data_IF_656925077302
#
_entry.id   IF_656925077302
#
_cell.length_a   1.000
_cell.length_b   1.000
_cell.length_c   1.000
_cell.angle_alpha   90.00
_cell.angle_beta   90.00
_cell.angle_gamma   90.00
#
_symmetry.space_group_name_H-M   'P 1'
#
loop_
_entity.id
_entity.type
_entity.pdbx_description
1 polymer ?
#
# COMPACT_ATOMS: atom_id res chain seq x y z
N UNK A 1 -1.64 7.58 -19.36
CA UNK A 1 -1.76 7.68 -18.47
C UNK A 1 -1.00 6.97 -17.09
N UNK A 2 -0.44 5.67 -17.22
CA UNK A 2 0.91 5.38 -16.27
C UNK A 2 1.12 6.37 -15.66
N UNK A 3 1.99 7.26 -16.13
CA UNK A 3 2.53 8.31 -15.19
C UNK A 3 1.74 9.26 -14.42
N UNK A 4 1.00 9.59 -14.66
CA UNK A 4 -0.34 9.75 -14.05
C UNK A 4 -0.98 9.83 -12.55
N UNK A 5 -1.11 7.79 -12.58
CA UNK A 5 -1.07 7.43 -11.46
C UNK A 5 -0.17 7.08 -10.84
N UNK A 6 1.17 6.72 -11.20
CA UNK A 6 2.38 7.11 -10.20
C UNK A 6 2.87 7.98 -9.68
N UNK A 7 2.28 9.08 -10.13
CA UNK A 7 2.55 10.83 -9.64
C UNK A 7 1.06 10.41 -8.80
N UNK A 8 0.10 10.17 -8.74
CA UNK A 8 -0.64 10.67 -7.59
C UNK A 8 -0.38 9.31 -6.69
N UNK A 9 -0.51 8.16 -6.81
CA UNK A 9 -0.06 7.03 -6.01
C UNK A 9 1.09 7.90 -4.74
N UNK A 10 2.26 8.42 -5.57
CA UNK A 10 3.25 8.38 -4.95
C UNK A 10 3.27 10.01 -3.55
N UNK A 11 2.33 11.07 -4.21
CA UNK A 11 1.94 12.64 -3.80
C UNK A 11 0.84 10.82 -1.90
N UNK A 12 0.08 10.70 -2.80
CA UNK A 12 -0.77 9.90 -1.58
C UNK A 12 -0.02 8.96 -0.57
N UNK A 13 1.02 8.37 -0.63
CA UNK A 13 1.92 7.96 -0.23
C UNK A 13 2.31 9.14 1.09
N UNK A 14 3.51 9.96 0.35
CA UNK A 14 4.19 11.11 0.82
C UNK A 14 3.13 12.29 1.76
N UNK A 15 1.79 12.02 1.39
CA UNK A 15 0.66 12.66 2.49
C UNK A 15 0.67 11.80 3.80
N UNK A 16 0.07 10.21 3.43
CA UNK A 16 0.38 9.69 5.23
C UNK A 16 1.79 9.80 5.23
N UNK A 17 2.57 9.63 5.01
CA UNK A 17 3.92 9.90 5.83
C UNK A 17 3.90 11.29 6.58
N UNK A 18 3.24 12.23 6.12
CA UNK A 18 3.32 13.31 6.79
C UNK A 18 2.28 13.68 8.01
N UNK A 19 1.33 12.41 7.63
CA UNK A 19 0.09 12.48 8.54
C UNK A 19 0.95 11.33 9.54
N UNK A 20 1.95 11.06 9.47
CA UNK A 20 2.17 9.83 11.06
C UNK A 20 1.57 8.19 10.44
N UNK A 21 1.38 8.31 9.39
CA UNK A 21 0.77 6.94 8.96
C UNK A 21 1.51 6.13 8.12
N UNK A 22 3.51 6.41 8.60
CA UNK A 22 4.03 5.56 7.38
C UNK A 22 4.34 4.29 7.13
N UNK A 23 2.93 3.41 7.32
CA UNK A 23 2.79 1.80 7.07
C UNK A 23 1.78 1.42 6.57
N UNK A 24 2.02 1.40 5.27
CA UNK A 24 0.60 0.70 3.97
C UNK A 24 1.21 -0.37 3.93
N UNK A 25 -0.02 -1.74 3.63
CA UNK A 25 -0.28 -2.42 3.57
C UNK A 25 -0.26 -3.04 2.46
N UNK A 26 0.64 -4.21 2.01
CA UNK A 26 -0.20 -4.86 0.54
C UNK A 26 -0.48 -4.28 -0.83
N UNK A 27 0.72 -2.87 -0.97
CA UNK A 27 0.40 -2.20 -2.16
C UNK A 27 0.81 -2.66 -3.20
N UNK A 28 -0.65 -2.95 -4.30
CA UNK A 28 -0.19 -3.45 -5.42
C UNK A 28 -1.48 -2.67 -6.35
N UNK A 29 -1.76 -3.70 -7.55
CA UNK A 29 -2.45 -2.63 -8.22
C UNK A 29 -4.18 -2.04 -8.21
N UNK A 30 -4.69 -3.50 -7.35
CA UNK A 30 -6.09 -4.06 -6.50
C UNK A 30 -5.98 -2.36 -5.96
N UNK A 31 -5.30 -1.96 -5.04
CA UNK A 31 -5.28 -1.24 -4.25
C UNK A 31 -5.17 0.67 -5.12
N UNK A 32 -4.98 0.49 -6.10
CA UNK A 32 -5.04 1.63 -6.86
C UNK A 32 -6.20 2.12 -7.57
N UNK A 33 -7.46 2.88 -7.16
CA UNK A 33 -8.45 3.07 -7.52
C UNK A 33 -9.03 4.12 -8.40
N UNK A 34 -10.06 4.64 -8.96
CA UNK A 34 -10.53 5.72 -9.97
C UNK A 34 -11.47 6.16 -9.54
N UNK A 35 -11.55 7.59 -9.37
CA UNK A 35 -13.01 8.22 -8.72
C UNK A 35 -13.62 8.58 -9.99
N UNK A 36 -14.77 8.83 -9.68
CA UNK A 36 -15.81 9.42 -11.25
C UNK A 36 -15.09 10.31 -12.26
N UNK A 37 -13.94 10.98 -11.74
CA UNK A 37 -13.43 11.79 -12.44
C UNK A 37 -12.50 11.11 -13.16
N UNK A 38 -12.21 9.39 -12.89
CA UNK A 38 -10.92 9.12 -13.70
C UNK A 38 -9.90 9.60 -12.87
N UNK A 39 -9.56 10.26 -11.66
CA UNK A 39 -8.38 10.54 -10.70
C UNK A 39 -8.14 9.28 -9.78
N UNK A 40 -6.64 8.88 -10.19
CA UNK A 40 -6.25 7.57 -9.66
C UNK A 40 -6.20 8.14 -7.92
N UNK A 41 -6.50 7.01 -7.17
CA UNK A 41 -6.40 7.67 -5.46
C UNK A 41 -6.07 5.96 -5.21
N UNK A 42 -5.34 6.49 -3.99
CA UNK A 42 -4.88 5.08 -2.92
C UNK A 42 -6.16 4.74 -2.33
N UNK A 43 -6.50 3.37 -2.19
CA UNK A 43 -7.45 2.77 -1.08
C UNK A 43 -6.71 3.35 0.26
N UNK A 44 -7.63 3.76 1.16
CA UNK A 44 -7.34 3.94 2.64
C UNK A 44 -7.60 2.81 3.43
N UNK A 45 -7.74 1.54 2.84
CA UNK A 45 -7.65 0.16 3.50
C UNK A 45 -6.77 -0.57 3.80
N UNK A 46 -5.52 0.09 3.00
CA UNK A 46 -4.16 -0.18 3.44
C UNK A 46 -3.53 0.05 4.50
N UNK A 47 -3.85 1.25 5.18
CA UNK A 47 -3.52 1.34 6.29
C UNK A 47 -3.52 1.23 7.96
N UNK A 48 -4.47 0.20 7.43
CA UNK A 48 -4.90 -0.58 9.10
C UNK A 48 -4.51 -2.09 8.35
N UNK A 49 -3.96 -2.58 9.67
CA UNK A 49 -3.89 -3.98 9.66
C UNK A 49 -5.15 -4.61 9.22
N UNK A 50 -4.70 -6.28 8.44
CA UNK A 50 -5.88 -6.72 8.47
C UNK A 50 -7.01 -7.75 9.10
N UNK A 51 -5.39 -8.03 10.28
CA UNK A 51 -5.64 -8.88 11.59
C UNK A 51 -4.36 -8.17 12.50
N UNK A 52 -4.86 -8.36 13.88
CA UNK A 52 -4.15 -8.02 14.69
C UNK A 52 -2.63 -8.60 15.04
N UNK A 53 -2.52 -9.31 14.19
CA UNK A 53 -1.38 -11.38 14.34
C UNK A 53 -0.59 -10.92 12.84
N UNK A 54 -0.97 -9.66 12.08
CA UNK A 54 0.09 -9.27 10.78
C UNK A 54 0.18 -10.86 10.01
N UNK A 55 -0.64 -11.77 10.11
CA UNK A 55 -0.03 -13.11 9.33
C UNK A 55 -0.84 -12.79 7.53
N UNK A 56 -1.72 -11.77 7.70
CA UNK A 56 -2.78 -11.72 6.40
C UNK A 56 -2.70 -11.07 5.67
N UNK A 57 -1.46 -11.07 4.96
CA UNK A 57 -0.82 -10.17 3.37
C UNK A 57 -1.55 -11.20 2.12
N UNK A 58 -1.81 -10.76 1.36
CA UNK A 58 -2.67 -11.11 0.21
C UNK A 58 -1.69 -11.31 -0.96
N UNK A 59 -0.51 -10.32 -0.91
CA UNK A 59 0.26 -10.22 -2.14
C UNK A 59 1.27 -11.73 -2.16
N UNK A 60 1.28 -11.99 -2.79
CA UNK A 60 2.47 -13.34 -3.14
C UNK A 60 3.87 -12.71 -2.62
N UNK A 61 4.81 -13.58 -2.20
CA UNK A 61 5.85 -13.64 -1.33
C UNK A 61 7.13 -13.13 -2.58
N UNK A 62 6.87 -13.34 -3.66
CA UNK A 62 7.39 -12.59 -4.64
C UNK A 62 7.79 -11.34 -4.73
N UNK A 63 6.81 -10.38 -4.43
CA UNK A 63 6.60 -9.36 -4.19
C UNK A 63 6.68 -8.59 -2.76
N UNK A 64 7.16 -9.09 -1.81
CA UNK A 64 7.00 -8.65 -0.52
C UNK A 64 8.79 -8.18 -0.62
N UNK A 65 8.93 -7.30 -0.28
CA UNK A 65 10.33 -6.55 0.29
C UNK A 65 11.11 -7.99 1.07
N UNK A 66 12.52 -8.12 0.82
CA UNK A 66 13.22 -9.00 1.49
C UNK A 66 13.40 -8.87 3.26
N UNK A 67 13.03 -7.64 3.90
CA UNK A 67 13.12 -7.70 5.26
C UNK A 67 12.27 -8.12 5.64
N UNK A 68 10.83 -8.34 5.01
CA UNK A 68 9.47 -8.92 5.97
C UNK A 68 9.71 -10.13 5.89
N UNK A 69 10.44 -11.02 5.53
CA UNK A 69 10.65 -12.83 5.31
C UNK A 69 11.36 -12.73 6.59
N UNK A 70 12.17 -11.55 6.78
CA UNK A 70 13.60 -11.97 7.86
C UNK A 70 13.13 -11.64 9.42
N UNK A 71 11.81 -10.84 9.76
CA UNK A 71 11.75 -10.42 10.61
C UNK A 71 10.11 -11.70 11.40
N UNK A 72 9.59 -12.38 10.48
CA UNK A 72 8.78 -13.31 10.56
C UNK A 72 9.25 -14.78 11.26
N UNK A 73 10.67 -14.63 11.49
CA UNK A 73 11.25 -16.23 12.19
C UNK A 73 12.19 -15.90 13.20
N UNK A 74 11.66 -15.04 14.00
CA UNK A 74 11.45 -14.77 15.25
C UNK A 74 10.62 -15.07 16.29
#
# INVERSE_FOLDING_TARGET
MRVRVAYYIAQALDHCNTENRKIYHDLNAYRVLFDEDGDPRLSSFGLMKNSRDGKSYSTNLAYTPPEFLRTDIN
#
